data_IF_278639255409
#
_entry.id   IF_278639255409
#
_cell.length_a   1.000
_cell.length_b   1.000
_cell.length_c   1.000
_cell.angle_alpha   90.00
_cell.angle_beta   90.00
_cell.angle_gamma   90.00
#
_symmetry.space_group_name_H-M   'P 1'
#
loop_
_entity.id
_entity.type
_entity.pdbx_description
1 polymer ?
#
# COMPACT_ATOMS: atom_id res chain seq x y z
N UNK A 1 8.47 29.24 26.14
CA UNK A 1 7.28 29.65 24.97
C UNK A 1 7.82 28.60 24.08
N UNK A 2 6.67 27.51 23.72
CA UNK A 2 6.40 27.17 22.81
C UNK A 2 5.65 27.63 21.95
N UNK A 3 6.47 27.83 21.01
CA UNK A 3 6.32 28.98 19.37
C UNK A 3 4.97 27.44 18.86
N UNK A 4 3.58 27.61 18.56
CA UNK A 4 2.92 27.08 18.16
C UNK A 4 2.94 27.77 16.52
N UNK A 5 3.97 27.41 15.77
CA UNK A 5 3.87 27.40 14.69
C UNK A 5 2.61 26.70 13.84
N UNK A 6 1.44 27.65 13.74
CA UNK A 6 -0.02 27.02 12.92
C UNK A 6 0.68 26.79 11.37
N UNK A 7 1.85 25.81 11.22
CA UNK A 7 1.86 25.24 9.87
C UNK A 7 0.72 24.65 9.11
N UNK A 8 0.58 25.27 8.31
CA UNK A 8 -0.38 25.01 7.25
C UNK A 8 -0.03 24.80 5.46
N UNK A 9 0.09 23.48 5.18
CA UNK A 9 0.45 23.48 3.73
C UNK A 9 -0.65 22.91 2.83
N UNK A 10 -0.89 23.65 1.87
CA UNK A 10 -2.05 23.25 0.41
C UNK A 10 -1.33 22.36 -0.38
N UNK A 11 -1.84 21.53 -0.63
CA UNK A 11 -1.64 20.42 -1.78
C UNK A 11 -2.13 20.86 -3.29
N UNK A 12 -0.90 20.66 -4.35
CA UNK A 12 -1.63 20.93 -5.35
C UNK A 12 -2.33 19.63 -5.91
N UNK A 13 -3.82 19.55 -5.91
CA UNK A 13 -3.91 18.33 -6.43
C UNK A 13 -5.73 18.77 -7.25
N UNK A 14 -5.66 17.96 -9.06
CA UNK A 14 -6.67 18.37 -9.47
C UNK A 14 -8.18 17.75 -9.24
N UNK A 15 -7.62 16.47 -8.79
CA UNK A 15 -9.25 15.93 -8.12
C UNK A 15 -9.13 15.87 -6.62
N UNK A 16 -9.64 16.51 -5.63
CA UNK A 16 -9.32 16.33 -4.27
C UNK A 16 -10.54 15.48 -3.97
N UNK A 17 -11.28 15.08 -4.38
CA UNK A 17 -12.48 13.65 -4.19
C UNK A 17 -12.51 12.57 -4.27
N UNK A 18 -11.45 12.31 -5.59
CA UNK A 18 -11.59 10.96 -5.72
C UNK A 18 -9.27 10.70 -5.72
N UNK A 19 -8.75 12.00 -5.01
CA UNK A 19 -7.53 11.35 -4.73
C UNK A 19 -7.06 10.14 -3.76
N UNK A 20 -7.40 9.00 -3.65
CA UNK A 20 -7.25 8.15 -3.11
C UNK A 20 -6.32 6.98 -3.43
N UNK A 21 -6.32 5.66 -2.82
CA UNK A 21 -5.52 4.41 -3.02
C UNK A 21 -6.28 3.26 -2.26
N UNK A 22 -6.72 2.43 -2.92
CA UNK A 22 -7.29 1.37 -1.78
C UNK A 22 -6.84 1.02 -1.04
N UNK A 23 -6.64 0.46 0.10
CA UNK A 23 -6.23 -0.13 1.20
C UNK A 23 -7.27 -1.46 1.71
N UNK A 24 -6.32 -2.11 1.56
CA UNK A 24 -7.28 -3.50 2.56
C UNK A 24 -7.07 -3.49 4.31
N UNK A 25 -7.96 -4.34 4.78
CA UNK A 25 -7.87 -4.67 6.15
C UNK A 25 -6.98 -5.06 6.99
N UNK A 26 -6.31 -6.47 6.52
CA UNK A 26 -5.25 -7.06 6.72
C UNK A 26 -3.53 -6.80 6.31
N UNK A 27 -2.75 -6.47 6.92
CA UNK A 27 -1.00 -6.85 6.82
C UNK A 27 -0.76 -7.75 8.14
N UNK A 28 0.26 -8.41 7.87
CA UNK A 28 1.35 -9.06 8.59
C UNK A 28 1.67 -8.49 9.74
N UNK A 29 2.03 -8.88 11.00
CA UNK A 29 2.93 -8.05 11.87
C UNK A 29 4.24 -7.28 11.71
N UNK A 30 4.72 -8.25 10.79
CA UNK A 30 6.08 -7.69 9.98
C UNK A 30 6.07 -6.51 9.45
N UNK A 31 5.22 -6.16 8.24
CA UNK A 31 4.99 -5.25 7.56
C UNK A 31 4.56 -4.36 8.21
N UNK A 32 3.56 -4.46 9.60
CA UNK A 32 3.43 -3.03 10.46
C UNK A 32 4.91 -2.74 11.12
N UNK A 33 5.61 -3.41 11.03
CA UNK A 33 7.02 -3.15 12.12
C UNK A 33 8.08 -2.32 11.02
N UNK A 34 7.96 -3.04 10.06
CA UNK A 34 8.76 -2.23 8.25
C UNK A 34 8.12 -1.12 8.23
N UNK A 35 6.76 -0.44 8.53
CA UNK A 35 6.47 0.04 8.46
C UNK A 35 5.89 0.19 6.59
N UNK A 36 5.30 -1.05 5.88
CA UNK A 36 5.85 -1.10 4.35
C UNK A 36 4.31 -0.32 4.01
N UNK A 37 4.52 0.13 2.84
CA UNK A 37 3.72 0.54 1.57
C UNK A 37 2.76 -0.38 1.26
N UNK A 38 1.09 0.02 1.77
CA UNK A 38 0.26 -0.32 1.40
C UNK A 38 -0.35 -0.64 0.30
N UNK A 39 -0.31 -1.61 -0.89
CA UNK A 39 -0.87 -1.65 -2.01
C UNK A 39 -2.01 -2.55 -2.29
N UNK A 40 -3.47 -2.72 -2.61
CA UNK A 40 -4.20 -3.54 -2.27
C UNK A 40 -4.60 -4.04 -4.38
N UNK A 41 -3.90 -5.05 -4.25
CA UNK A 41 -3.37 -5.79 -5.74
C UNK A 41 -4.65 -6.35 -5.63
N UNK A 42 -5.16 -7.07 -4.87
CA UNK A 42 -6.70 -8.33 -5.00
C UNK A 42 -7.50 -7.74 -4.16
N UNK A 43 -9.04 -7.77 -4.24
CA UNK A 43 -10.31 -7.17 -3.49
C UNK A 43 -10.40 -8.87 -2.66
N UNK A 44 -9.93 -9.07 -1.15
CA UNK A 44 -10.52 -9.99 -0.57
C UNK A 44 -10.23 -11.30 -0.08
N UNK A 45 -10.37 -11.99 -0.42
CA UNK A 45 -10.15 -13.86 -0.32
C UNK A 45 -10.90 -14.87 -1.05
N UNK A 46 -9.92 -15.20 -2.74
CA UNK A 46 -10.62 -16.19 -3.16
C UNK A 46 -10.77 -17.75 -2.82
N UNK A 47 -10.97 -17.96 -1.75
CA UNK A 47 -11.01 -19.35 -0.45
C UNK A 47 -12.23 -18.89 0.47
N UNK A 48 -11.96 -18.03 0.81
CA UNK A 48 -12.76 -17.67 2.11
C UNK A 48 -13.55 -18.69 2.92
N UNK A 49 -12.90 -19.66 2.89
CA UNK A 49 -13.63 -20.53 3.44
C UNK A 49 -12.91 -21.58 5.37
N UNK A 50 -11.94 -20.60 5.30
CA UNK A 50 -11.00 -20.90 6.49
C UNK A 50 -12.03 -20.77 7.74
N UNK A 51 -12.40 -21.76 8.37
CA UNK A 51 -12.57 -21.66 10.15
C UNK A 51 -12.30 -20.31 11.14
N UNK A 52 -11.65 -20.37 11.05
CA UNK A 52 -10.38 -19.54 11.89
C UNK A 52 -10.36 -17.82 11.37
N UNK A 53 -10.73 -17.83 10.19
CA UNK A 53 -10.61 -16.19 9.69
C UNK A 53 -11.85 -15.44 9.32
N UNK A 54 -12.41 -14.72 9.91
CA UNK A 54 -13.49 -13.93 9.51
C UNK A 54 -13.02 -13.00 8.52
N UNK A 55 -12.13 -13.04 8.00
CA UNK A 55 -11.74 -11.21 7.61
C UNK A 55 -12.90 -11.00 6.76
N UNK A 56 -12.98 -11.86 5.55
CA UNK A 56 -13.35 -11.83 4.20
C UNK A 56 -15.04 -12.41 4.28
N UNK A 57 -15.91 -12.95 5.28
CA UNK A 57 -16.91 -14.03 5.01
C UNK A 57 -18.01 -12.63 4.42
N UNK A 58 -18.65 -13.21 3.78
CA UNK A 58 -19.84 -12.77 2.90
C UNK A 58 -19.29 -11.23 1.80
N UNK A 59 -18.40 -11.19 1.74
CA UNK A 59 -17.64 -10.57 0.74
C UNK A 59 -16.91 -11.38 -0.74
N UNK A 60 -17.09 -11.01 -1.63
CA UNK A 60 -16.30 -11.81 -3.14
C UNK A 60 -15.37 -11.09 -3.50
N UNK A 61 -14.52 -12.39 -3.81
CA UNK A 61 -13.11 -11.79 -4.36
C UNK A 61 -13.00 -10.67 -5.54
N UNK A 62 -12.80 -10.17 -5.71
CA UNK A 62 -11.96 -9.75 -6.81
C UNK A 62 -10.79 -9.91 -7.39
N UNK A 63 -10.52 -9.85 -8.64
CA UNK A 63 -8.90 -8.96 -9.51
C UNK A 63 -9.35 -8.19 -9.77
N UNK A 64 -7.78 -7.16 -9.20
CA UNK A 64 -8.08 -5.82 -9.81
C UNK A 64 -7.46 -5.95 -11.35
N UNK A 65 -7.42 -5.04 -11.81
CA UNK A 65 -6.47 -4.70 -13.50
C UNK A 65 -5.37 -3.88 -13.09
N UNK A 66 -4.24 -4.19 -13.60
CA UNK A 66 -2.79 -3.46 -13.65
C UNK A 66 -3.20 -1.96 -13.57
N UNK A 67 -4.21 -1.67 -14.50
CA UNK A 67 -3.98 -0.31 -14.57
C UNK A 67 -4.89 0.59 -13.60
N UNK A 68 -5.84 0.08 -12.84
CA UNK A 68 -6.70 0.61 -11.59
C UNK A 68 -5.29 0.19 -10.28
N UNK A 69 -4.43 -0.77 -10.42
CA UNK A 69 -3.54 -0.92 -9.34
C UNK A 69 -2.36 0.26 -9.61
N UNK A 70 -2.00 0.63 -10.86
CA UNK A 70 -1.13 2.07 -11.30
C UNK A 70 -1.57 3.01 -10.79
N UNK A 71 -3.03 3.61 -10.80
CA UNK A 71 -3.62 5.10 -10.40
C UNK A 71 -2.72 4.84 -9.07
N UNK A 72 -3.58 3.50 -8.43
CA UNK A 72 -3.27 3.63 -6.88
C UNK A 72 -1.31 4.54 -6.66
N UNK A 73 -0.45 3.55 -7.08
CA UNK A 73 0.92 4.44 -7.51
C UNK A 73 1.04 5.26 -7.85
N UNK A 74 0.03 6.20 -8.70
CA UNK A 74 0.17 7.28 -9.10
C UNK A 74 -0.30 8.27 -7.65
N UNK A 75 -1.26 8.04 -6.96
CA UNK A 75 -1.65 8.88 -6.20
C UNK A 75 -0.36 8.74 -4.77
N UNK A 76 0.19 7.63 -4.68
CA UNK A 76 1.25 7.20 -3.69
C UNK A 76 2.14 8.12 -3.87
N UNK A 77 2.74 8.40 -5.66
CA UNK A 77 3.33 9.14 -6.29
C UNK A 77 3.34 10.70 -5.29
N UNK A 78 2.20 10.98 -6.05
CA UNK A 78 1.92 12.53 -5.72
C UNK A 78 1.67 12.74 -4.14
N UNK A 79 1.06 11.83 -3.34
CA UNK A 79 1.34 12.36 -1.61
C UNK A 79 3.16 12.05 -1.18
N UNK A 80 3.76 11.88 -1.76
CA UNK A 80 5.12 11.42 -1.63
C UNK A 80 5.47 12.77 -2.29
N UNK A 81 5.71 13.25 -3.42
CA UNK A 81 5.75 14.57 -3.71
C UNK A 81 5.42 15.60 -2.90
N UNK A 82 4.06 15.70 -2.54
CA UNK A 82 3.51 17.06 -1.41
C UNK A 82 4.47 16.86 -0.18
N UNK A 83 4.08 16.10 0.15
CA UNK A 83 5.01 15.53 1.78
C UNK A 83 6.18 16.18 1.76
N UNK A 84 7.14 15.67 0.79
CA UNK A 84 8.50 16.32 1.02
C UNK A 84 8.47 18.08 0.45
N UNK A 85 7.74 18.13 -0.50
CA UNK A 85 7.62 19.62 -0.66
C UNK A 85 7.26 20.11 0.08
N UNK A 86 6.44 19.79 1.36
CA UNK A 86 5.30 20.39 2.35
C UNK A 86 6.80 20.08 3.50
N UNK A 87 7.62 19.31 3.67
CA UNK A 87 8.90 19.21 4.29
C UNK A 87 9.75 19.84 4.25
N UNK A 88 10.63 20.33 2.88
CA UNK A 88 10.99 21.10 2.08
C UNK A 88 11.05 23.25 2.41
N UNK A 89 9.66 23.11 2.35
CA UNK A 89 8.93 24.60 2.82
C UNK A 89 8.60 24.68 4.06
N UNK A 90 8.85 24.13 4.91
CA UNK A 90 9.20 24.11 6.61
C UNK A 90 10.78 24.04 7.30
N UNK A 91 11.84 23.90 6.00
CA UNK A 91 12.69 23.52 6.67
C UNK A 91 13.02 22.75 6.90
N UNK A 92 12.05 21.49 6.94
CA UNK A 92 12.73 20.47 7.82
C UNK A 92 13.86 19.07 7.11
N UNK A 93 14.44 20.05 5.58
CA UNK A 93 15.13 19.02 4.57
C UNK A 93 14.42 17.66 4.11
N UNK A 94 13.80 17.69 3.50
CA UNK A 94 12.84 16.64 3.36
C UNK A 94 12.48 15.54 4.39
N UNK A 95 12.85 15.71 5.41
CA UNK A 95 11.97 14.99 6.72
C UNK A 95 11.22 14.93 7.09
N UNK A 96 10.26 13.79 7.13
CA UNK A 96 8.39 13.05 6.94
C UNK A 96 8.52 13.07 8.88
N UNK A 97 7.68 14.10 9.50
CA UNK A 97 7.47 14.28 10.67
C UNK A 97 6.09 14.77 10.76
N UNK A 98 5.59 14.50 12.18
CA UNK A 98 4.10 14.92 12.94
C UNK A 98 4.02 16.25 12.45
N UNK A 99 5.00 17.11 12.54
CA UNK A 99 4.45 18.83 11.96
C UNK A 99 4.36 18.90 10.47
N UNK A 100 5.11 18.18 9.38
CA UNK A 100 4.85 18.44 7.96
C UNK A 100 2.98 17.14 8.02
N UNK A 101 2.75 15.99 8.61
CA UNK A 101 1.96 15.62 8.30
C UNK A 101 0.44 16.62 9.22
N UNK A 102 0.28 17.15 10.36
CA UNK A 102 -0.57 17.91 10.80
C UNK A 102 -0.78 18.97 9.49
N UNK A 103 0.49 20.05 9.30
CA UNK A 103 0.17 21.01 8.19
C UNK A 103 -0.38 20.83 7.06
N UNK A 104 -0.45 19.35 6.37
CA UNK A 104 -1.01 19.13 5.20
C UNK A 104 -2.58 18.76 5.90
N UNK A 105 -2.90 18.42 6.85
CA UNK A 105 -4.29 17.49 7.33
C UNK A 105 -4.77 18.98 7.14
N UNK A 106 -4.14 19.72 8.02
CA UNK A 106 -4.96 21.14 8.33
C UNK A 106 -5.37 21.85 7.14
N UNK A 107 -4.16 21.94 6.26
CA UNK A 107 -4.28 22.62 5.27
C UNK A 107 -4.95 22.81 3.89
N UNK A 108 -5.76 21.35 3.77
CA UNK A 108 -6.26 20.78 2.92
C UNK A 108 -7.85 20.08 3.38
N UNK A 109 -8.80 20.66 4.10
CA UNK A 109 -10.12 20.14 4.57
C UNK A 109 -10.68 19.33 3.72
N UNK A 110 -10.77 19.87 2.51
CA UNK A 110 -11.72 19.53 1.38
C UNK A 110 -11.43 17.93 0.87
N UNK A 111 -10.06 17.81 1.19
CA UNK A 111 -9.71 16.48 1.02
C UNK A 111 -9.88 15.20 2.32
N UNK A 112 -9.94 15.79 3.81
CA UNK A 112 -9.56 14.89 4.13
C UNK A 112 -10.96 15.23 5.65
N UNK A 113 -12.02 16.03 5.50
CA UNK A 113 -13.14 16.89 5.98
C UNK A 113 -14.32 16.53 5.67
N UNK A 114 -15.49 15.61 5.85
CA UNK A 114 -16.77 15.52 5.34
C UNK A 114 -17.09 15.06 4.32
N UNK A 115 -16.00 14.13 3.50
CA UNK A 115 -16.52 12.82 2.85
C UNK A 115 -16.45 11.33 3.36
N UNK A 116 -17.51 10.97 2.52
CA UNK A 116 -17.48 9.44 3.14
C UNK A 116 -15.81 8.53 2.58
N UNK A 117 -14.78 9.33 2.17
CA UNK A 117 -13.75 8.47 2.16
C UNK A 117 -12.56 9.43 2.71
N UNK A 118 -13.02 10.13 3.52
CA UNK A 118 -12.31 10.89 4.52
C UNK A 118 -11.14 10.15 5.01
N UNK A 119 -11.49 9.21 6.13
CA UNK A 119 -10.93 8.33 6.87
C UNK A 119 -10.18 7.61 5.79
N UNK A 120 -10.35 7.00 5.08
CA UNK A 120 -9.32 6.21 3.95
C UNK A 120 -7.97 7.34 3.41
N UNK A 121 -8.47 8.45 3.09
CA UNK A 121 -7.49 9.45 2.54
C UNK A 121 -6.87 9.81 3.90
N UNK A 122 -7.09 9.46 4.81
CA UNK A 122 -6.37 9.92 6.43
C UNK A 122 -5.51 8.73 6.49
N UNK A 123 -5.86 7.70 6.33
CA UNK A 123 -5.25 6.22 6.64
C UNK A 123 -4.08 6.46 5.07
N UNK A 124 -4.42 6.98 3.96
CA UNK A 124 -3.69 7.15 2.68
C UNK A 124 -2.55 8.01 3.23
N UNK A 125 -2.75 8.95 3.63
CA UNK A 125 -1.57 9.79 3.92
C UNK A 125 -0.66 9.61 5.17
N UNK A 126 -1.05 9.02 6.18
CA UNK A 126 -0.38 7.94 7.79
C UNK A 126 0.50 7.11 6.90
N UNK A 127 -0.25 6.38 6.09
CA UNK A 127 0.53 4.91 5.62
C UNK A 127 1.72 5.49 4.79
N UNK A 128 2.03 6.51 3.75
CA UNK A 128 2.52 7.32 3.06
C UNK A 128 3.47 7.87 3.58
N UNK A 129 3.60 8.65 5.00
CA UNK A 129 4.02 9.46 5.39
C UNK A 129 5.15 8.15 6.63
N UNK A 130 4.63 7.29 7.17
CA UNK A 130 5.16 6.50 7.86
C UNK A 130 6.39 6.06 6.74
N UNK A 131 5.52 5.59 5.71
CA UNK A 131 6.89 4.63 4.79
C UNK A 131 8.00 5.29 4.74
N UNK A 132 7.84 6.51 3.85
CA UNK A 132 8.87 7.60 3.56
C UNK A 132 9.64 7.68 5.03
N UNK A 133 8.90 8.19 6.05
CA UNK A 133 9.57 8.18 7.44
C UNK A 133 10.88 7.11 7.65
N UNK A 134 10.06 5.96 7.23
CA UNK A 134 10.98 4.62 7.68
C UNK A 134 11.92 4.41 6.41
N UNK A 135 12.39 5.55 5.21
CA UNK A 135 12.96 5.29 4.34
C UNK A 135 12.29 4.48 2.57
N UNK A 136 11.13 4.22 2.53
CA UNK A 136 10.58 3.81 1.50
C UNK A 136 10.83 2.88 1.13
N UNK A 137 11.17 1.88 1.49
CA UNK A 137 12.12 0.19 1.13
C UNK A 137 11.15 -0.76 1.11
N UNK A 138 9.89 -0.87 1.51
CA UNK A 138 8.94 -1.95 1.59
C UNK A 138 7.82 -1.71 1.41
N UNK A 139 7.21 -2.69 0.40
CA UNK A 139 5.50 -2.96 0.03
C UNK A 139 5.12 -3.89 0.30
N UNK A 140 4.04 -4.21 0.73
CA UNK A 140 3.02 -4.74 0.82
C UNK A 140 1.92 -4.81 -0.16
N UNK A 141 1.68 -6.03 -1.01
CA UNK A 141 0.42 -6.11 -2.03
C UNK A 141 -0.57 -6.81 -1.12
N UNK A 142 -1.67 -6.09 -0.32
CA UNK A 142 -2.68 -6.41 0.68
C UNK A 142 -3.49 -7.35 -0.15
N UNK A 143 -4.35 -8.39 0.61
CA UNK A 143 -5.07 -8.85 1.09
C UNK A 143 -5.10 -10.23 0.68
N UNK A 144 -5.87 -11.21 0.45
CA UNK A 144 -5.36 -12.51 1.02
C UNK A 144 -4.13 -13.48 -0.15
N UNK A 145 -4.36 -13.33 -1.35
CA UNK A 145 -3.51 -14.25 -1.67
C UNK A 145 -3.30 -13.87 -3.00
N UNK A 146 -2.40 -12.29 -3.17
CA UNK A 146 -2.14 -11.82 -4.89
C UNK A 146 -1.59 -12.61 -5.72
N UNK A 147 -0.95 -13.42 -5.25
CA UNK A 147 -0.25 -14.39 -6.14
C UNK A 147 -1.10 -15.20 -7.34
N UNK A 148 -2.11 -15.02 -7.10
CA UNK A 148 -3.83 -15.77 -7.44
C UNK A 148 -3.31 -14.72 -9.15
N UNK A 149 -3.40 -13.37 -9.49
CA UNK A 149 -2.98 -12.37 -10.57
C UNK A 149 -2.40 -13.29 -11.84
N UNK A 150 -2.56 -12.60 -12.84
CA UNK A 150 -1.63 -12.98 -13.67
C UNK A 150 -0.52 -12.69 -13.81
N UNK A 151 0.41 -13.72 -14.04
CA UNK A 151 1.70 -13.13 -14.01
C UNK A 151 2.41 -11.75 -14.33
N UNK A 152 2.08 -11.95 -16.05
CA UNK A 152 2.27 -10.82 -16.41
C UNK A 152 2.24 -9.57 -15.81
N UNK A 153 0.36 -9.74 -15.59
CA UNK A 153 0.12 -8.41 -14.70
C UNK A 153 0.80 -8.03 -13.45
N UNK A 154 1.15 -8.91 -12.61
CA UNK A 154 1.44 -9.09 -11.30
C UNK A 154 2.81 -8.07 -11.65
N UNK A 155 3.94 -8.79 -12.51
CA UNK A 155 5.43 -8.37 -13.17
C UNK A 155 5.08 -6.76 -13.36
N UNK A 156 4.06 -6.05 -14.27
CA UNK A 156 4.03 -5.19 -14.55
C UNK A 156 3.30 -4.19 -13.20
N UNK A 157 2.27 -4.75 -12.28
CA UNK A 157 2.61 -3.26 -10.88
C UNK A 157 3.83 -3.39 -9.91
N UNK A 158 4.48 -4.79 -9.99
CA UNK A 158 5.65 -4.47 -9.29
C UNK A 158 6.59 -3.62 -9.77
N UNK A 159 7.25 -3.47 -11.41
CA UNK A 159 7.97 -3.00 -12.17
C UNK A 159 7.11 -1.53 -12.30
N UNK A 160 6.13 -0.95 -12.14
CA UNK A 160 5.42 0.27 -11.96
C UNK A 160 5.60 0.85 -10.55
N UNK A 161 5.59 0.12 -9.52
CA UNK A 161 6.09 0.60 -8.03
C UNK A 161 7.76 1.11 -7.95
N UNK A 162 8.90 0.36 -8.74
CA UNK A 162 10.02 0.24 -8.51
C UNK A 162 10.77 0.83 -9.79
N UNK A 163 9.95 1.88 -10.61
CA UNK A 163 10.72 2.60 -11.55
C UNK A 163 9.92 3.75 -10.83
N UNK A 164 8.65 4.05 -10.24
CA UNK A 164 8.14 5.33 -9.36
C UNK A 164 8.80 5.58 -8.25
N UNK A 165 9.24 4.35 -7.49
CA UNK A 165 10.04 4.61 -6.24
C UNK A 165 11.31 3.91 -6.17
N UNK A 166 12.44 4.12 -6.92
CA UNK A 166 13.47 3.23 -6.68
C UNK A 166 14.40 2.79 -5.73
N UNK A 167 13.60 3.26 -4.28
CA UNK A 167 14.02 3.23 -2.68
C UNK A 167 13.71 1.50 -2.51
N UNK A 168 12.56 1.23 -3.22
CA UNK A 168 12.17 -0.32 -2.80
C UNK A 168 13.19 -1.03 -3.16
N UNK A 169 13.33 -1.73 -2.27
CA UNK A 169 14.15 -3.15 -1.89
C UNK A 169 13.09 -4.53 -2.11
N UNK A 170 11.88 -4.38 -1.10
CA UNK A 170 11.27 -5.69 -1.05
C UNK A 170 10.19 -5.23 -1.53
N UNK A 171 9.13 -6.07 -2.84
CA UNK A 171 7.87 -6.64 -2.17
C UNK A 171 7.37 -7.86 -1.72
N UNK A 172 6.26 -7.91 -0.72
CA UNK A 172 5.48 -8.73 -0.47
C UNK A 172 4.13 -9.00 -0.44
N UNK A 173 4.00 -10.00 -0.04
CA UNK A 173 2.56 -10.47 -0.18
C UNK A 173 1.94 -11.73 0.19
N UNK A 174 0.62 -11.84 0.98
CA UNK A 174 -0.11 -13.07 1.35
C UNK A 174 0.15 -14.12 0.09
N UNK A 175 0.57 -14.98 0.55
CA UNK A 175 -0.11 -16.09 -0.54
C UNK A 175 -0.91 -17.49 -0.18
N UNK A 176 -1.65 -18.33 -1.10
CA UNK A 176 -1.90 -19.55 -0.37
C UNK A 176 -1.40 -21.06 -0.86
N UNK A 177 -0.79 -21.90 -0.53
CA UNK A 177 -0.24 -23.03 -0.60
C UNK A 177 -0.75 -23.50 -1.78
N UNK A 178 -1.40 -23.30 -2.19
CA UNK A 178 -2.36 -24.29 -3.40
C UNK A 178 -2.21 -22.81 -5.00
N UNK A 179 -1.84 -22.00 -4.25
CA UNK A 179 -1.96 -21.13 -5.09
C UNK A 179 -0.51 -20.74 -5.43
N UNK A 180 0.48 -21.03 -4.75
CA UNK A 180 2.15 -21.61 -4.87
C UNK A 180 2.30 -22.43 -5.84
N UNK A 181 2.07 -23.58 -5.32
CA UNK A 181 1.72 -24.55 -5.84
C UNK A 181 1.56 -24.81 -7.73
N UNK A 182 0.49 -23.86 -7.87
CA UNK A 182 0.36 -24.25 -9.23
C UNK A 182 0.96 -22.88 -10.47
N UNK A 183 1.99 -22.72 -9.69
CA UNK A 183 2.99 -21.27 -10.59
C UNK A 183 4.12 -22.07 -10.81
N UNK A 184 4.28 -21.82 -12.51
CA UNK A 184 5.86 -22.79 -12.59
C UNK A 184 6.78 -22.06 -12.68
N UNK A 185 8.22 -22.94 -12.37
CA UNK A 185 9.35 -22.32 -12.11
C UNK A 185 9.52 -20.83 -12.70
N UNK A 186 9.21 -20.98 -14.14
CA UNK A 186 9.59 -19.31 -14.78
C UNK A 186 8.83 -18.45 -14.15
N UNK A 187 7.42 -18.54 -13.77
CA UNK A 187 6.33 -17.42 -13.44
C UNK A 187 7.14 -16.80 -11.95
N UNK A 188 7.76 -17.84 -11.39
CA UNK A 188 7.94 -17.56 -9.73
C UNK A 188 9.26 -17.01 -9.92
N UNK A 189 10.28 -17.50 -11.03
CA UNK A 189 11.37 -16.54 -11.33
C UNK A 189 11.22 -14.91 -11.63
N UNK A 190 10.70 -14.92 -12.76
CA UNK A 190 9.65 -13.55 -13.30
C UNK A 190 8.92 -12.90 -12.10
N UNK A 191 8.72 -13.21 -11.68
CA UNK A 191 7.81 -12.60 -10.30
C UNK A 191 9.12 -11.72 -9.45
N UNK A 192 10.34 -12.94 -9.17
CA UNK A 192 11.51 -12.49 -7.99
C UNK A 192 12.32 -11.49 -8.87
N UNK A 193 12.46 -12.17 -10.22
CA UNK A 193 13.49 -10.91 -10.90
C UNK A 193 12.64 -9.65 -10.72
N UNK A 194 11.45 -9.07 -11.30
CA UNK A 194 10.60 -8.51 -11.05
C UNK A 194 10.61 -7.35 -9.72
N UNK A 195 11.05 -7.83 -8.32
CA UNK A 195 10.98 -7.77 -7.41
C UNK A 195 10.58 -8.21 -5.98
N UNK A 196 9.05 -9.35 -6.52
CA UNK A 196 8.57 -9.99 -5.50
C UNK A 196 9.57 -10.88 -4.64
N UNK A 197 10.04 -10.35 -3.66
CA UNK A 197 11.06 -11.44 -2.71
C UNK A 197 10.34 -11.75 -1.16
N UNK A 198 9.34 -12.03 -0.61
CA UNK A 198 8.83 -12.42 -0.03
C UNK A 198 7.23 -12.87 0.00
N UNK A 199 6.95 -14.37 0.27
CA UNK A 199 5.49 -14.20 0.43
C UNK A 199 4.97 -15.15 1.64
N UNK A 200 4.44 -14.56 2.30
CA UNK A 200 3.59 -15.01 3.87
C UNK A 200 2.32 -16.32 3.12
N UNK A 201 2.87 -17.40 3.39
CA UNK A 201 1.49 -18.73 2.87
C UNK A 201 1.60 -19.27 4.59
N UNK A 202 0.23 -19.10 4.23
CA UNK A 202 -1.15 -19.74 5.43
C UNK A 202 -1.03 -21.65 5.21
N UNK A 203 0.13 -22.22 5.78
CA UNK A 203 -0.09 -23.37 5.78
C UNK A 203 -1.10 -24.40 6.26
N UNK A 204 -1.50 -23.79 7.67
CA UNK A 204 -2.33 -24.05 8.57
C UNK A 204 -2.16 -25.33 9.27
N UNK A 205 -2.23 -26.15 8.35
CA UNK A 205 -2.33 -27.81 9.17
C UNK A 205 -1.56 -28.57 7.58
N UNK A 206 -0.90 -29.72 8.35
CA UNK A 206 0.23 -30.81 7.73
C UNK A 206 -1.38 -32.46 8.14
N UNK A 207 -1.63 -31.90 8.55
CA UNK A 207 -2.74 -33.32 9.04
C UNK A 207 -4.60 -33.21 8.19
N UNK A 208 -4.74 -34.04 7.60
CA UNK A 208 -5.84 -33.92 6.80
C UNK A 208 -7.35 -33.83 7.27
N UNK A 209 -6.89 -34.53 8.54
CA UNK A 209 -8.24 -34.84 9.60
C UNK A 209 -8.47 -33.59 10.04
#
# INVERSE_FOLDING_TARGET
MIYQTNLVYQMNIMDPKNFFYEMGPIRPPSEGRDSSLLIRATRNCPWNKCEFCPTYKNVKFESRRAEEIKKDIYVVKKLSEEIKEASWRFAFAGKVNQEVVRAIFQGNPEIYQGDLNSELKLQNLMNVANWLASGAKTVFLQDANTLIMRTPELIEVIKSLKENFPTIERVTSYARAKTCAKKSLEELKGLHEAGLSRLHVGLESGYDE
#
